data_IF_046386626800
#
_entry.id   IF_046386626800
#
_cell.length_a   1.000
_cell.length_b   1.000
_cell.length_c   1.000
_cell.angle_alpha   90.00
_cell.angle_beta   90.00
_cell.angle_gamma   90.00
#
_symmetry.space_group_name_H-M   'P 1'
#
loop_
_entity.id
_entity.type
_entity.pdbx_description
1 polymer ?
#
# COMPACT_ATOMS: atom_id res chain seq x y z
N UNK A 1 -14.47 10.56 17.82
CA UNK A 1 -13.27 9.60 17.19
C UNK A 1 -13.25 8.84 18.12
N UNK A 2 -12.68 7.39 17.83
CA UNK A 2 -12.44 6.37 18.96
C UNK A 2 -10.87 6.04 19.11
N UNK A 3 -10.61 7.01 17.85
CA UNK A 3 -8.77 6.28 17.74
C UNK A 3 -8.42 7.72 17.92
N UNK A 4 -7.00 7.60 18.69
CA UNK A 4 -6.83 8.51 19.36
C UNK A 4 -4.56 9.22 18.71
N UNK A 5 -4.31 10.43 18.78
CA UNK A 5 -3.14 10.75 18.58
C UNK A 5 -1.92 9.73 19.30
N UNK A 6 -1.93 9.68 20.45
CA UNK A 6 -1.46 8.65 21.57
C UNK A 6 -1.75 7.46 20.99
N UNK A 7 -2.76 6.58 19.88
CA UNK A 7 -2.55 5.07 20.17
C UNK A 7 -2.04 5.05 18.67
N UNK A 8 -1.81 6.15 17.99
CA UNK A 8 -1.06 6.08 16.55
C UNK A 8 0.59 6.27 16.69
N UNK A 9 0.65 7.13 17.85
CA UNK A 9 2.09 7.18 18.50
C UNK A 9 2.75 5.69 19.20
N UNK A 10 2.09 5.14 19.90
CA UNK A 10 1.66 3.55 20.53
C UNK A 10 2.36 2.80 19.41
N UNK A 11 1.51 2.87 18.17
CA UNK A 11 1.76 2.00 17.19
C UNK A 11 2.96 2.48 16.58
N UNK A 12 3.26 3.65 16.22
CA UNK A 12 4.27 3.66 15.35
C UNK A 12 5.94 3.48 16.24
N UNK A 13 5.71 3.39 17.96
CA UNK A 13 6.62 3.10 18.47
C UNK A 13 7.07 1.88 18.56
N UNK A 14 6.08 1.33 18.89
CA UNK A 14 6.04 -0.31 19.02
C UNK A 14 6.60 -1.09 17.25
N UNK A 15 5.73 -0.36 15.88
CA UNK A 15 6.56 -0.57 14.79
C UNK A 15 7.80 -0.58 14.46
N UNK A 16 8.10 0.65 14.96
CA UNK A 16 9.64 1.18 15.11
C UNK A 16 10.93 0.54 16.38
N UNK A 17 9.96 0.20 17.04
CA UNK A 17 11.20 -0.63 18.13
C UNK A 17 10.52 -2.30 17.59
N UNK A 18 9.59 -2.62 16.88
CA UNK A 18 10.10 -4.24 16.45
C UNK A 18 11.01 -3.91 15.18
N UNK A 19 10.66 -3.39 14.64
CA UNK A 19 11.91 -3.18 13.58
C UNK A 19 13.18 -3.56 13.63
N UNK A 20 13.97 -2.54 14.71
CA UNK A 20 15.34 -2.45 15.35
C UNK A 20 15.57 -4.02 16.26
N UNK A 21 13.94 -4.39 16.85
CA UNK A 21 14.22 -5.35 17.57
C UNK A 21 14.98 -6.85 16.29
N UNK A 22 13.92 -6.97 14.95
CA UNK A 22 14.02 -7.91 14.16
C UNK A 22 15.56 -7.78 13.21
N UNK A 23 15.83 -6.53 12.80
CA UNK A 23 16.86 -5.98 12.17
C UNK A 23 18.22 -6.66 12.91
N UNK A 24 18.07 -6.83 14.55
CA UNK A 24 19.42 -7.57 15.46
C UNK A 24 19.15 -8.79 15.29
N UNK A 25 17.78 -9.19 15.12
CA UNK A 25 17.30 -11.04 14.92
C UNK A 25 17.85 -11.02 13.77
N UNK A 26 18.60 -11.33 12.68
CA UNK A 26 19.02 -11.02 11.48
C UNK A 26 17.97 -11.37 10.33
N UNK A 27 16.98 -10.97 11.08
CA UNK A 27 15.24 -10.65 10.44
C UNK A 27 15.52 -10.40 8.28
N UNK A 28 14.99 -10.55 7.29
CA UNK A 28 14.97 -9.88 6.28
C UNK A 28 14.82 -9.14 6.05
N UNK A 29 15.45 -7.86 5.59
CA UNK A 29 15.70 -6.17 5.76
C UNK A 29 14.82 -5.68 4.94
N UNK A 30 14.13 -6.60 3.96
CA UNK A 30 12.33 -5.80 3.14
C UNK A 30 11.49 -6.09 3.86
N UNK A 31 11.42 -7.35 4.79
CA UNK A 31 10.21 -6.87 5.78
C UNK A 31 10.56 -5.87 7.11
N UNK A 32 11.62 -5.80 7.30
CA UNK A 32 12.26 -4.65 8.38
C UNK A 32 12.24 -3.40 7.71
N UNK A 33 12.22 -3.20 6.80
CA UNK A 33 12.33 -1.96 5.50
C UNK A 33 10.34 -1.22 5.78
N UNK A 34 9.52 -2.62 5.20
CA UNK A 34 8.04 -2.32 5.37
C UNK A 34 7.35 -2.13 6.57
N UNK A 35 8.13 -2.46 7.45
CA UNK A 35 7.36 -2.74 9.12
C UNK A 35 7.83 -1.35 9.24
N UNK A 36 9.10 -0.55 9.01
CA UNK A 36 9.28 1.25 9.00
C UNK A 36 8.68 1.57 8.61
N UNK A 37 8.61 1.77 7.38
CA UNK A 37 7.78 2.47 6.89
C UNK A 37 6.39 2.51 6.73
N UNK A 38 5.69 1.36 7.29
CA UNK A 38 4.57 1.72 7.71
C UNK A 38 4.14 1.99 8.51
N UNK A 39 4.86 2.07 9.91
CA UNK A 39 5.11 3.08 11.12
C UNK A 39 5.55 4.03 10.95
N UNK A 40 6.17 4.59 9.94
CA UNK A 40 6.03 6.17 9.98
C UNK A 40 4.86 6.78 9.34
N UNK A 41 4.14 6.03 8.14
CA UNK A 41 2.65 6.13 8.38
C UNK A 41 2.01 6.36 9.91
N UNK A 42 1.73 5.76 10.45
CA UNK A 42 1.16 6.06 12.01
C UNK A 42 2.03 7.16 12.80
N UNK A 43 3.34 7.65 13.02
CA UNK A 43 4.14 8.75 13.34
C UNK A 43 3.68 10.35 12.93
N UNK A 44 3.34 10.01 11.34
CA UNK A 44 2.92 11.24 10.56
C UNK A 44 1.60 11.16 11.25
N UNK A 45 0.11 10.37 11.16
CA UNK A 45 -0.99 10.53 11.67
C UNK A 45 -1.37 10.73 13.19
N UNK A 46 -0.06 9.96 14.10
CA UNK A 46 0.21 10.98 15.56
C UNK A 46 -0.09 12.61 15.26
N UNK A 47 1.20 12.88 14.45
CA UNK A 47 1.08 14.49 14.27
C UNK A 47 0.37 15.02 13.52
N UNK A 48 -0.84 14.65 13.22
CA UNK A 48 -2.04 15.13 12.16
C UNK A 48 -2.86 14.96 13.12
N UNK A 49 -3.22 14.14 14.07
CA UNK A 49 -4.17 14.53 15.11
C UNK A 49 -4.01 15.67 15.75
N UNK A 50 -2.87 16.11 16.33
CA UNK A 50 -2.49 17.48 16.66
C UNK A 50 -2.83 18.44 15.72
N UNK A 51 -3.52 18.48 14.68
CA UNK A 51 -3.80 19.51 13.78
C UNK A 51 -4.82 19.02 12.86
N UNK A 52 -5.42 18.26 13.69
CA UNK A 52 -6.89 17.62 12.77
C UNK A 52 -8.43 18.77 12.87
N UNK A 53 -8.90 18.81 12.09
CA UNK A 53 -10.24 19.41 11.94
C UNK A 53 -9.66 21.02 11.44
N UNK A 54 -8.28 21.46 11.52
CA UNK A 54 -7.76 22.39 11.23
C UNK A 54 -7.20 22.77 9.90
N UNK A 55 -8.60 22.69 8.80
CA UNK A 55 -8.52 22.57 7.79
C UNK A 55 -7.86 23.48 6.59
N UNK A 56 -7.63 25.00 7.70
CA UNK A 56 -7.01 26.40 7.20
C UNK A 56 -5.52 26.37 7.91
N UNK A 57 -4.96 25.69 8.99
CA UNK A 57 -4.09 25.45 9.09
C UNK A 57 -2.91 24.75 8.02
N UNK A 58 -1.56 25.50 7.78
CA UNK A 58 -1.47 25.07 7.32
C UNK A 58 -0.52 23.57 7.53
N UNK A 59 -0.15 23.60 8.76
CA UNK A 59 0.45 22.21 9.18
C UNK A 59 -0.42 20.72 8.96
N UNK A 60 -2.24 20.88 9.13
CA UNK A 60 -2.39 19.73 8.74
C UNK A 60 -2.83 20.19 6.94
N UNK A 61 -2.62 20.70 6.26
CA UNK A 61 -2.09 20.70 4.91
C UNK A 61 -0.51 19.84 4.48
N UNK A 62 0.15 20.49 5.21
CA UNK A 62 1.05 19.62 5.27
C UNK A 62 1.29 18.26 5.75
N UNK A 63 0.51 17.59 6.61
CA UNK A 63 0.23 16.54 6.79
C UNK A 63 -0.66 15.73 6.08
N UNK A 64 -1.81 16.03 5.76
CA UNK A 64 -2.52 15.62 4.54
C UNK A 64 -1.47 15.44 3.30
N UNK A 65 -0.95 16.47 2.75
CA UNK A 65 -0.06 15.92 1.94
C UNK A 65 1.00 14.99 1.66
N UNK A 66 1.87 14.99 3.04
CA UNK A 66 2.69 13.62 3.02
C UNK A 66 2.11 12.73 3.37
N UNK A 67 0.54 12.54 4.01
CA UNK A 67 -0.11 11.15 4.15
C UNK A 67 -0.26 10.98 2.76
N UNK A 68 -0.52 12.00 2.14
CA UNK A 68 -0.89 11.31 -0.02
C UNK A 68 0.31 10.61 -0.34
N UNK A 69 1.81 11.50 -0.41
CA UNK A 69 2.87 11.33 -1.20
C UNK A 69 3.21 9.55 -0.34
N UNK A 70 2.95 9.58 1.39
CA UNK A 70 3.15 8.31 1.26
C UNK A 70 2.89 7.06 1.09
N UNK A 71 1.17 7.00 0.59
CA UNK A 71 0.67 6.13 0.50
C UNK A 71 1.00 6.18 -1.39
N UNK A 72 1.22 6.91 -2.05
CA UNK A 72 1.70 6.92 -3.31
C UNK A 72 2.49 6.51 -3.33
N UNK A 73 3.71 6.17 -2.97
CA UNK A 73 4.94 5.30 -2.31
C UNK A 73 4.73 3.64 -1.99
N UNK A 74 3.56 3.45 -1.25
CA UNK A 74 3.24 2.22 -0.71
C UNK A 74 3.57 1.21 -1.88
N UNK A 75 3.24 0.80 -2.76
CA UNK A 75 3.50 0.09 -3.84
C UNK A 75 4.56 -0.64 -4.04
N UNK A 76 5.70 0.22 -3.61
CA UNK A 76 7.54 0.05 -3.71
C UNK A 76 7.13 -1.16 -2.58
N UNK A 77 6.60 -0.40 -1.25
CA UNK A 77 6.96 -1.39 -0.22
C UNK A 77 6.31 -2.84 -0.20
N UNK A 78 4.92 -2.68 -1.07
CA UNK A 78 4.49 -3.58 -0.94
C UNK A 78 4.76 -4.94 -1.86
N UNK A 79 5.25 -4.41 -3.24
CA UNK A 79 6.07 -5.24 -3.99
C UNK A 79 7.22 -5.73 -3.66
N UNK A 80 7.95 -4.94 -2.98
CA UNK A 80 9.17 -5.37 -2.32
C UNK A 80 8.68 -6.68 -1.20
N UNK A 81 7.75 -6.43 -0.10
CA UNK A 81 7.27 -7.52 0.36
C UNK A 81 7.05 -9.00 -0.33
N UNK A 82 5.69 -8.53 -1.50
CA UNK A 82 5.65 -9.90 -2.05
C UNK A 82 5.86 -10.27 -3.10
N UNK A 83 7.26 -9.69 -4.01
CA UNK A 83 8.22 -10.31 -4.16
C UNK A 83 9.24 -10.98 -3.17
N UNK A 84 9.27 -11.07 -1.53
CA UNK A 84 10.11 -11.81 -1.14
C UNK A 84 9.63 -12.91 -1.04
N UNK A 85 8.24 -13.30 -1.20
CA UNK A 85 7.34 -15.10 -1.00
C UNK A 85 7.13 -15.74 -2.37
N UNK A 86 8.26 -14.65 -3.05
CA UNK A 86 8.10 -15.71 -4.75
C UNK A 86 9.97 -16.31 -5.12
N UNK A 87 10.00 -17.43 -5.81
CA UNK A 87 11.35 -17.76 -6.06
C UNK A 87 12.90 -16.91 -6.36
N UNK A 88 13.80 -16.78 -5.60
CA UNK A 88 14.53 -15.80 -6.03
C UNK A 88 15.53 -15.42 -7.20
N UNK A 89 15.55 -16.49 -8.24
CA UNK A 89 15.69 -16.12 -9.31
C UNK A 89 14.68 -15.47 -10.69
N UNK A 90 13.65 -15.74 -10.03
CA UNK A 90 12.13 -14.74 -10.93
C UNK A 90 12.71 -13.97 -9.89
N UNK A 91 12.64 -13.27 -8.89
CA UNK A 91 12.49 -12.03 -7.91
C UNK A 91 13.58 -11.06 -8.80
N UNK A 92 14.96 -11.35 -8.79
CA UNK A 92 15.69 -10.50 -9.13
C UNK A 92 15.74 -10.24 -10.49
N UNK A 93 15.20 -10.98 -11.52
CA UNK A 93 14.90 -10.64 -13.26
C UNK A 93 13.56 -9.48 -12.88
N UNK A 94 12.45 -9.99 -12.58
CA UNK A 94 11.21 -8.76 -12.14
C UNK A 94 11.48 -7.44 -11.60
N UNK A 95 12.16 -7.18 -10.31
CA UNK A 95 12.70 -6.22 -9.59
C UNK A 95 12.74 -5.30 -10.09
N UNK A 96 13.73 -4.68 -11.31
CA UNK A 96 13.51 -3.47 -11.69
C UNK A 96 12.41 -3.17 -12.46
N UNK A 97 12.22 -4.01 -13.40
CA UNK A 97 10.27 -3.90 -14.33
C UNK A 97 9.38 -3.56 -13.17
N UNK A 98 9.13 -4.40 -12.09
CA UNK A 98 8.15 -4.11 -11.30
C UNK A 98 8.36 -2.76 -10.31
N UNK A 99 9.70 -2.10 -10.23
CA UNK A 99 9.85 -0.91 -9.25
C UNK A 99 9.46 -0.04 -10.56
N UNK A 100 9.98 0.19 -11.56
CA UNK A 100 9.83 1.18 -12.60
C UNK A 100 8.39 1.31 -12.71
N UNK A 101 7.43 0.25 -12.86
CA UNK A 101 6.01 0.48 -12.37
C UNK A 101 5.27 0.97 -11.78
N UNK A 102 5.94 0.44 -10.28
CA UNK A 102 5.66 1.44 -9.28
C UNK A 102 5.75 2.99 -9.13
N UNK A 103 7.08 3.35 -9.66
CA UNK A 103 7.80 4.33 -10.37
C UNK A 103 6.55 4.83 -11.12
N UNK A 104 6.44 4.60 -12.18
CA UNK A 104 5.41 5.04 -13.34
C UNK A 104 3.77 5.09 -11.77
N UNK A 105 3.47 4.25 -11.83
CA UNK A 105 2.04 4.33 -11.07
C UNK A 105 1.69 5.56 -9.81
N UNK A 106 3.11 5.78 -9.36
CA UNK A 106 3.30 6.81 -8.16
C UNK A 106 2.76 7.72 -8.68
N UNK A 107 3.99 8.08 -9.92
CA UNK A 107 3.86 9.58 -10.75
C UNK A 107 2.36 9.87 -10.79
N UNK A 108 1.89 8.70 -11.69
CA UNK A 108 0.67 8.45 -12.17
C UNK A 108 -0.37 8.87 -10.90
N UNK A 109 -0.33 8.42 -9.80
CA UNK A 109 -1.34 8.56 -8.48
C UNK A 109 -1.02 10.02 -8.57
N UNK A 110 0.30 10.11 -7.89
CA UNK A 110 0.34 12.12 -7.86
C UNK A 110 0.17 13.35 -8.49
N UNK A 111 0.02 12.97 -9.49
CA UNK A 111 -0.25 13.88 -10.93
C UNK A 111 -2.08 14.04 -10.67
N UNK A 112 -2.62 13.15 -9.92
CA UNK A 112 -4.14 13.47 -9.60
C UNK A 112 -4.76 14.23 -8.97
N UNK A 113 -3.57 14.88 -8.13
CA UNK A 113 -3.82 16.07 -7.68
C UNK A 113 -3.59 17.64 -8.11
N UNK A 114 -3.06 17.42 -9.50
CA UNK A 114 -3.08 18.36 -10.45
C UNK A 114 -4.34 18.82 -10.91
N UNK A 115 -4.93 20.39 -10.95
CA UNK A 115 -6.40 20.46 -11.55
C UNK A 115 -6.17 21.08 -13.14
N UNK A 116 -6.11 19.27 -13.92
CA UNK A 116 -6.34 19.47 -15.40
C UNK A 116 -7.41 19.75 -15.64
N UNK A 117 -7.24 20.94 -16.83
CA UNK A 117 -9.03 21.20 -17.12
C UNK A 117 -9.74 20.52 -18.39
N UNK A 118 -9.18 19.30 -18.51
CA UNK A 118 -10.01 18.03 -19.07
C UNK A 118 -10.31 17.03 -18.11
N UNK A 119 -10.28 17.38 -17.04
CA UNK A 119 -10.46 16.16 -15.76
C UNK A 119 -11.70 17.00 -14.85
N UNK A 120 -12.67 16.61 -14.57
CA UNK A 120 -13.33 16.84 -13.31
C UNK A 120 -12.83 16.76 -12.13
N UNK A 121 -13.70 17.32 -10.83
CA UNK A 121 -12.67 17.29 -9.87
C UNK A 121 -13.59 15.79 -9.19
N UNK A 122 -13.15 15.12 -8.47
CA UNK A 122 -13.58 14.22 -8.00
C UNK A 122 -14.83 14.00 -7.00
N UNK A 123 -14.82 15.31 -6.36
CA UNK A 123 -16.01 15.70 -5.33
C UNK A 123 -17.44 15.95 -6.33
N UNK A 124 -16.96 16.07 -7.67
CA UNK A 124 -17.97 16.80 -8.77
C UNK A 124 -18.78 15.24 -9.37
N UNK A 125 -18.53 14.38 -9.23
CA UNK A 125 -18.54 12.59 -9.75
C UNK A 125 -19.09 11.59 -8.19
N UNK A 126 -19.90 10.44 -8.81
CA UNK A 126 -20.09 9.83 -8.04
C UNK A 126 -19.62 8.15 -9.53
N UNK A 127 -19.53 7.53 -8.64
CA UNK A 127 -19.02 6.23 -9.34
C UNK A 127 -20.64 5.30 -9.31
N UNK A 128 -20.70 4.36 -10.04
CA UNK A 128 -21.27 2.89 -10.15
C UNK A 128 -20.55 1.72 -9.81
N UNK A 129 -20.55 1.25 -8.86
CA UNK A 129 -19.90 -0.39 -8.87
C UNK A 129 -19.87 -1.20 -10.17
N UNK A 130 -21.19 -1.50 -9.89
CA UNK A 130 -21.70 -2.23 -11.62
C UNK A 130 -22.73 -1.70 -12.58
N UNK A 131 -22.52 -1.88 -13.61
CA UNK A 131 -23.47 -1.42 -14.36
C UNK A 131 -25.28 -1.85 -13.99
N UNK A 132 -25.76 -0.89 -13.70
CA UNK A 132 -27.26 -1.37 -13.58
C UNK A 132 -27.80 -1.52 -11.98
N UNK A 133 -27.16 -0.96 -11.05
CA UNK A 133 -27.21 -1.08 -9.77
C UNK A 133 -27.08 0.80 -9.32
N UNK A 134 -28.45 0.74 -7.92
CA UNK A 134 -28.26 2.08 -7.96
C UNK A 134 -27.33 2.55 -6.56
N UNK A 135 -26.24 1.77 -6.59
CA UNK A 135 -25.05 1.78 -5.61
C UNK A 135 -24.43 2.71 -5.74
N UNK A 136 -24.00 4.29 -5.86
CA UNK A 136 -23.06 5.35 -5.83
C UNK A 136 -21.72 5.38 -5.07
N UNK A 137 -21.13 5.52 -5.21
CA UNK A 137 -19.77 5.95 -4.11
C UNK A 137 -19.04 7.17 -4.96
N UNK A 138 -18.37 7.81 -3.79
CA UNK A 138 -17.24 8.86 -4.37
C UNK A 138 -16.43 8.40 -4.08
N UNK A 139 -15.15 8.82 -5.13
CA UNK A 139 -13.88 8.18 -4.71
C UNK A 139 -13.07 8.61 -3.28
N UNK A 140 -12.31 7.63 -2.56
CA UNK A 140 -11.71 7.55 -1.59
C UNK A 140 -10.41 8.55 -1.92
N UNK A 141 -10.25 9.51 -0.56
CA UNK A 141 -9.47 10.62 -0.58
C UNK A 141 -9.76 11.69 -1.42
N UNK A 142 -11.11 11.96 -1.46
CA UNK A 142 -11.54 12.97 -2.05
C UNK A 142 -12.41 14.16 -1.55
N UNK A 143 -11.98 15.48 -1.70
CA UNK A 143 -12.75 17.02 -0.86
C UNK A 143 -12.38 17.98 -1.25
N UNK A 144 -12.99 19.11 -1.58
CA UNK A 144 -13.07 20.26 -2.01
C UNK A 144 -11.57 21.02 -1.65
N UNK A 145 -11.12 20.70 -0.47
CA UNK A 145 -9.82 21.52 -0.02
C UNK A 145 -9.11 20.43 0.76
N UNK A 146 -7.53 20.36 0.89
CA UNK A 146 -6.88 19.91 1.24
C UNK A 146 -6.93 19.25 2.79
N UNK A 147 -7.39 18.64 3.43
CA UNK A 147 -7.46 18.34 4.89
C UNK A 147 -7.68 17.05 5.71
N UNK A 148 -7.07 17.04 6.62
CA UNK A 148 -6.91 15.83 7.57
C UNK A 148 -8.14 16.29 8.65
N UNK A 149 -9.22 15.28 8.38
CA UNK A 149 -10.65 15.62 9.24
C UNK A 149 -10.46 14.29 10.02
N UNK A 150 -11.50 14.54 11.28
CA UNK A 150 -12.22 13.71 11.84
C UNK A 150 -13.16 12.71 10.97
N UNK A 151 -12.56 11.50 11.34
CA UNK A 151 -13.68 10.83 10.90
C UNK A 151 -14.64 9.66 11.86
N UNK A 152 -15.60 9.07 11.30
CA UNK A 152 -16.06 7.94 12.25
C UNK A 152 -15.90 7.10 13.47
N UNK A 153 -14.16 6.91 13.06
CA UNK A 153 -13.07 6.40 13.80
C UNK A 153 -11.91 6.74 14.03
N UNK A 154 -11.43 6.87 13.00
CA UNK A 154 -9.89 6.92 12.46
C UNK A 154 -9.96 8.05 11.67
N UNK A 155 -8.92 8.71 11.41
CA UNK A 155 -8.58 10.22 10.41
C UNK A 155 -9.04 9.63 8.99
N UNK A 156 -9.93 11.08 9.12
CA UNK A 156 -10.31 10.84 7.04
C UNK A 156 -9.25 11.78 6.48
N UNK A 157 -9.45 11.57 5.49
CA UNK A 157 -8.12 12.94 4.63
C UNK A 157 -9.34 12.88 3.66
N UNK A 158 -8.51 14.05 2.95
CA UNK A 158 -9.86 14.68 1.68
C UNK A 158 -8.30 15.81 1.10
N UNK A 159 -8.47 15.33 -0.17
CA UNK A 159 -7.85 16.09 -1.64
C UNK A 159 -8.65 16.57 -2.62
N UNK A 160 -8.54 17.59 -3.03
CA UNK A 160 -9.22 17.98 -4.51
C UNK A 160 -7.76 17.15 -5.69
N UNK A 161 -8.76 16.60 -6.11
CA UNK A 161 -8.10 15.48 -7.10
C UNK A 161 -9.05 15.35 -8.11
N UNK A 162 -8.31 15.01 -9.17
CA UNK A 162 -9.02 14.19 -10.32
C UNK A 162 -10.04 13.06 -10.31
N UNK A 163 -10.90 13.21 -10.98
CA UNK A 163 -11.79 12.22 -11.13
C UNK A 163 -11.51 11.32 -11.84
N UNK A 164 -10.32 11.20 -12.45
CA UNK A 164 -10.02 9.88 -13.45
C UNK A 164 -9.61 8.87 -12.42
N UNK A 165 -10.89 7.83 -12.61
CA UNK A 165 -10.60 6.64 -12.50
C UNK A 165 -9.36 5.53 -12.53
N UNK A 166 -8.72 5.95 -13.59
CA UNK A 166 -7.45 5.26 -14.07
C UNK A 166 -6.10 5.60 -13.32
N UNK A 167 -6.27 7.14 -13.11
CA UNK A 167 -5.50 7.87 -12.22
C UNK A 167 -5.03 7.12 -10.92
N UNK A 168 -6.57 7.24 -9.98
CA UNK A 168 -6.89 6.78 -8.92
C UNK A 168 -6.08 5.36 -8.59
N UNK A 169 -6.86 4.50 -9.95
CA UNK A 169 -6.50 2.73 -9.97
C UNK A 169 -5.10 2.53 -9.88
N UNK A 170 -4.69 3.37 -10.72
CA UNK A 170 -2.73 2.93 -10.58
C UNK A 170 -2.07 2.40 -9.39
N UNK A 171 -2.51 3.86 -8.64
CA UNK A 171 -2.07 2.74 -7.11
C UNK A 171 -2.48 0.65 -7.10
N UNK A 172 -3.78 0.62 -7.08
CA UNK A 172 -4.26 -0.77 -7.21
C UNK A 172 -3.82 -1.55 -8.17
N UNK A 173 -3.19 -1.46 -9.64
CA UNK A 173 -2.86 -1.69 -10.33
C UNK A 173 -1.45 -2.17 -9.80
N UNK A 174 -0.27 -0.99 -9.63
CA UNK A 174 0.57 -1.26 -8.68
C UNK A 174 0.57 -2.30 -7.68
N UNK A 175 -0.24 -2.13 -6.61
CA UNK A 175 0.14 -2.95 -5.12
C UNK A 175 -0.77 -4.29 -5.56
N UNK A 176 -1.86 -4.65 -5.88
CA UNK A 176 -2.20 -5.86 -6.19
C UNK A 176 -2.36 -6.70 -7.51
N UNK A 177 -2.68 -5.59 -8.69
CA UNK A 177 -2.70 -6.54 -9.65
C UNK A 177 -1.59 -6.89 -10.10
N UNK A 178 -0.04 -5.92 -10.21
CA UNK A 178 1.08 -6.20 -10.79
C UNK A 178 1.23 -7.78 -9.81
N UNK A 179 1.68 -7.84 -8.59
CA UNK A 179 1.53 -8.63 -7.85
C UNK A 179 1.04 -10.57 -8.20
N UNK A 180 -0.55 -9.80 -8.43
CA UNK A 180 -1.08 -10.75 -9.30
C UNK A 180 -0.41 -11.97 -10.72
N UNK A 181 -0.13 -10.98 -11.56
CA UNK A 181 0.69 -11.32 -12.80
C UNK A 181 1.81 -12.27 -12.74
N UNK A 182 2.79 -11.90 -11.45
CA UNK A 182 3.78 -11.95 -10.99
C UNK A 182 3.60 -13.36 -10.40
N UNK A 183 2.31 -13.67 -9.69
CA UNK A 183 2.25 -14.76 -9.42
C UNK A 183 2.27 -14.83 -7.74
N UNK A 184 2.30 -13.91 -6.87
CA UNK A 184 2.09 -13.89 -5.46
C UNK A 184 0.97 -13.68 -4.98
N UNK A 185 -0.08 -14.41 -5.72
CA UNK A 185 -1.48 -14.46 -5.64
C UNK A 185 -1.99 -14.83 -3.96
N UNK A 186 -1.07 -15.44 -3.63
CA UNK A 186 -1.38 -16.14 -1.52
C UNK A 186 -1.27 -15.10 -0.79
N UNK A 187 -0.30 -13.89 -1.14
CA UNK A 187 -0.07 -12.86 -0.55
C UNK A 187 -0.70 -12.01 -1.01
N UNK A 188 -1.35 -11.37 -2.09
CA UNK A 188 -2.04 -10.45 -2.19
C UNK A 188 -3.38 -10.80 -1.71
N UNK A 189 -4.03 -12.02 -1.45
CA UNK A 189 -5.02 -12.69 -1.11
C UNK A 189 -4.46 -11.97 0.49
N UNK A 190 -3.62 -12.75 0.99
CA UNK A 190 -3.69 -12.08 2.82
C UNK A 190 -3.29 -10.69 2.55
N UNK A 191 -3.22 -10.02 1.72
CA UNK A 191 -3.31 -8.58 2.07
C UNK A 191 -4.62 -7.96 1.63
N UNK A 192 -5.79 -8.26 0.54
CA UNK A 192 -7.17 -8.03 0.03
C UNK A 192 -7.86 -8.20 1.43
N UNK A 193 -7.68 -9.02 2.03
CA UNK A 193 -8.30 -9.29 3.12
C UNK A 193 -8.20 -8.72 4.58
N UNK A 194 -6.89 -8.18 4.78
CA UNK A 194 -6.47 -7.59 5.57
C UNK A 194 -6.26 -6.15 5.60
N UNK A 195 -6.34 -6.11 4.54
CA UNK A 195 -6.17 -4.07 4.09
C UNK A 195 -7.47 -3.83 3.92
N UNK A 196 -8.17 -3.90 2.26
CA UNK A 196 -8.94 -3.95 2.08
C UNK A 196 -10.34 -3.91 2.73
N UNK A 197 -10.66 -5.37 2.87
CA UNK A 197 -11.96 -5.76 3.23
C UNK A 197 -12.04 -5.32 5.12
N UNK A 198 -11.02 -5.13 5.72
CA UNK A 198 -10.92 -5.00 7.21
C UNK A 198 -11.31 -3.54 7.51
N UNK A 199 -10.84 -2.56 6.27
CA UNK A 199 -11.01 -1.06 6.13
C UNK A 199 -12.49 -1.21 5.80
N UNK A 200 -12.76 -1.56 4.76
CA UNK A 200 -14.40 -1.41 4.63
C UNK A 200 -15.20 -2.33 5.49
N UNK A 201 -14.94 -3.38 6.65
CA UNK A 201 -16.00 -3.76 7.23
C UNK A 201 -16.13 -2.76 8.84
N UNK A 202 -15.38 -1.88 8.87
CA UNK A 202 -14.72 -0.98 10.47
C UNK A 202 -15.34 0.66 9.82
N UNK A 203 -15.37 0.55 8.67
CA UNK A 203 -16.13 2.08 8.41
C UNK A 203 -16.02 2.36 7.02
N UNK A 204 -17.65 2.80 7.45
CA UNK A 204 -18.28 3.17 6.46
C UNK A 204 -18.05 4.82 5.52
N UNK A 205 -17.25 5.51 6.14
CA UNK A 205 -16.44 6.61 5.69
C UNK A 205 -15.08 6.49 4.32
N UNK A 206 -15.05 6.42 3.23
CA UNK A 206 -14.29 5.91 2.21
C UNK A 206 -13.04 6.83 2.15
N UNK A 207 -13.23 7.67 3.30
CA UNK A 207 -11.82 9.25 3.54
C UNK A 207 -11.21 8.51 4.63
N UNK A 208 -11.47 7.29 5.17
CA UNK A 208 -10.69 6.89 6.22
C UNK A 208 -10.36 5.64 6.01
N UNK A 209 -10.71 4.96 4.73
CA UNK A 209 -9.94 3.39 4.25
C UNK A 209 -8.33 3.05 4.00
N UNK A 210 -8.14 4.31 3.66
CA UNK A 210 -6.47 4.73 3.80
C UNK A 210 -5.61 4.32 4.61
N UNK A 211 -6.10 5.32 5.84
CA UNK A 211 -5.71 5.16 7.01
C UNK A 211 -6.09 4.22 7.78
N UNK A 212 -7.00 3.67 7.82
CA UNK A 212 -7.40 2.20 8.12
C UNK A 212 -6.29 0.79 8.19
N UNK A 213 -6.16 1.04 6.83
CA UNK A 213 -4.90 0.07 6.07
C UNK A 213 -4.21 -0.15 6.38
N UNK A 214 -3.32 1.06 6.82
CA UNK A 214 -2.11 1.86 7.19
C UNK A 214 -1.85 1.33 8.85
N UNK A 215 -2.66 1.10 9.25
CA UNK A 215 -3.00 0.82 10.60
C UNK A 215 -2.76 -0.52 10.58
N UNK A 216 -3.85 -1.31 9.93
CA UNK A 216 -3.53 -2.80 9.87
C UNK A 216 -2.38 -3.25 9.79
N UNK A 217 -1.63 -2.88 8.28
CA UNK A 217 -0.69 -2.92 8.18
C UNK A 217 0.58 -3.60 9.04
N UNK A 218 0.50 -2.63 10.17
CA UNK A 218 1.57 -2.76 10.82
C UNK A 218 1.18 -4.22 11.57
N UNK A 219 0.18 -4.35 12.30
CA UNK A 219 -0.01 -5.65 12.90
C UNK A 219 0.44 -6.64 11.83
N UNK A 220 -0.23 -6.52 10.28
CA UNK A 220 -0.40 -7.66 9.67
C UNK A 220 1.40 -8.09 9.41
N UNK A 221 2.03 -7.42 9.05
CA UNK A 221 3.67 -7.16 8.80
C UNK A 221 4.42 -7.76 10.35
N UNK A 222 4.19 -7.15 11.47
CA UNK A 222 4.55 -8.23 12.91
C UNK A 222 3.53 -9.69 12.92
N UNK A 223 2.65 -10.14 12.50
CA UNK A 223 2.04 -11.56 12.39
C UNK A 223 2.97 -12.51 10.89
N UNK A 224 3.02 -11.72 9.95
CA UNK A 224 3.89 -12.09 8.68
C UNK A 224 5.53 -12.93 9.46
N UNK A 225 5.92 -12.07 10.22
CA UNK A 225 7.55 -11.87 10.84
C UNK A 225 7.49 -13.03 11.78
N UNK A 226 6.66 -12.81 12.82
CA UNK A 226 6.66 -13.51 13.74
C UNK A 226 6.04 -14.86 13.91
N UNK A 227 4.76 -15.13 13.03
CA UNK A 227 4.07 -16.75 12.50
C UNK A 227 4.99 -17.43 11.64
N UNK A 228 4.20 -18.77 11.80
CA UNK A 228 4.94 -19.96 10.64
C UNK A 228 4.24 -19.38 9.69
N UNK A 229 2.78 -18.30 9.73
CA UNK A 229 1.75 -18.33 8.10
C UNK A 229 2.72 -17.57 6.89
N UNK A 230 4.26 -17.30 7.25
CA UNK A 230 4.84 -17.08 6.22
C UNK A 230 4.95 -18.16 5.19
N UNK A 231 5.75 -19.26 6.08
CA UNK A 231 6.00 -20.57 5.23
C UNK A 231 4.64 -21.24 4.64
N UNK A 232 3.32 -20.92 4.44
CA UNK A 232 2.21 -20.73 3.80
C UNK A 232 2.08 -20.23 2.44
N UNK A 233 2.37 -18.87 2.93
CA UNK A 233 2.49 -17.28 1.81
C UNK A 233 3.37 -17.65 0.95
N UNK A 234 4.64 -18.38 1.05
CA UNK A 234 5.40 -18.60 -0.27
C UNK A 234 5.00 -19.10 -1.15
N UNK A 235 4.82 -18.95 -2.03
CA UNK A 235 4.88 -19.28 -3.60
C UNK A 235 5.89 -19.96 -4.34
N UNK A 236 5.96 -21.54 -4.78
CA UNK A 236 6.68 -22.29 -5.38
C UNK A 236 6.24 -22.26 -6.65
N UNK A 237 5.25 -21.89 -7.37
CA UNK A 237 4.26 -22.38 -8.96
C UNK A 237 3.95 -21.01 -9.18
N UNK A 238 3.24 -20.81 -10.36
CA UNK A 238 2.55 -19.84 -11.01
C UNK A 238 1.22 -20.60 -10.97
N UNK A 239 0.56 -20.46 -9.81
CA UNK A 239 -1.12 -20.82 -10.19
C UNK A 239 -1.16 -22.30 -10.22
N UNK A 240 0.26 -23.11 -9.52
CA UNK A 240 -0.47 -24.34 -9.76
C UNK A 240 0.95 -24.89 -10.94
N UNK A 241 1.32 -24.14 -12.04
CA UNK A 241 1.71 -24.25 -12.84
C UNK A 241 3.51 -24.10 -12.87
N UNK A 242 4.49 -24.35 -13.55
CA UNK A 242 5.76 -24.18 -14.24
C UNK A 242 5.94 -22.69 -14.32
N UNK A 243 6.44 -21.55 -13.78
CA UNK A 243 7.04 -20.46 -14.21
C UNK A 243 7.32 -20.20 -15.78
N UNK A 244 6.95 -19.50 -16.41
CA UNK A 244 6.90 -19.44 -17.94
C UNK A 244 8.47 -19.47 -18.09
N UNK A 245 9.31 -20.28 -19.37
CA UNK A 245 10.38 -20.05 -19.38
C UNK A 245 10.87 -19.01 -19.93
N UNK A 246 10.45 -17.93 -20.25
CA UNK A 246 11.18 -16.44 -20.46
C UNK A 246 11.06 -15.88 -19.08
N UNK A 247 10.52 -16.17 -17.80
CA UNK A 247 10.37 -15.56 -16.95
C UNK A 247 11.70 -16.57 -15.64
N UNK A 248 11.54 -18.30 -15.99
CA UNK A 248 12.13 -18.89 -15.54
C UNK A 248 14.01 -18.94 -16.35
N UNK A 249 14.54 -18.19 -17.26
CA UNK A 249 15.36 -18.94 -18.25
C UNK A 249 16.51 -18.58 -17.25
N UNK A 250 17.34 -19.56 -16.77
CA UNK A 250 18.26 -19.92 -16.34
C UNK A 250 19.47 -19.24 -17.20
N UNK A 251 20.46 -17.99 -16.79
CA UNK A 251 21.72 -18.11 -17.43
C UNK A 251 22.38 -19.16 -17.69
N UNK A 252 22.29 -19.92 -18.69
CA UNK A 252 23.10 -20.76 -19.49
C UNK A 252 24.33 -20.71 -19.27
N UNK A 253 24.95 -20.19 -18.60
CA UNK A 253 26.41 -19.11 -18.41
C UNK A 253 26.86 -19.46 -16.74
N UNK A 254 27.04 -20.52 -16.19
CA UNK A 254 28.13 -21.13 -15.39
C UNK A 254 28.30 -22.34 -15.15
N UNK A 255 29.23 -22.39 -16.00
CA UNK A 255 30.13 -23.43 -16.33
C UNK A 255 30.07 -24.70 -15.71
N UNK A 256 29.61 -25.67 -16.50
CA UNK A 256 30.54 -27.12 -16.68
C UNK A 256 29.59 -28.27 -17.01
N UNK A 257 29.89 -29.17 -17.65
CA UNK A 257 31.70 -29.75 -17.48
C UNK A 257 31.86 -30.30 -18.86
N UNK A 258 33.05 -31.24 -19.01
CA UNK A 258 33.72 -31.64 -18.37
C UNK A 258 34.82 -32.73 -19.30
N UNK A 259 36.34 -32.92 -18.64
CA UNK A 259 38.14 -33.24 -19.17
C UNK A 259 38.98 -32.46 -19.79
N UNK A 260 39.82 -32.33 -18.35
CA UNK A 260 40.84 -33.31 -18.77
C UNK A 260 41.72 -32.87 -17.39
#
# INVERSE_FOLDING_TARGET
MCWSGEASAVLAVTGFASTVYFYRQGESKVLCMALAYFSLMELLQAYTYTVIDECFNPNNQIATFLGYMHIAFQPFFVNAVTMHFIPQPLRQRIAPYVYSLCFAAATIFMMRIYPFDWSSFCFDRFYQFLPGTDIKFSMPFCGKQICSTSGQWHIAWAIPASGSIEMANSYVYAAFLLPLLYGSWKLVLYHLNTGPLLAYLTTNNMNEWAAVWCLYSIGLLLLLIKTPARRYLHVTSWYGQAYPKFLTRERLEQNSPPNQ
#
